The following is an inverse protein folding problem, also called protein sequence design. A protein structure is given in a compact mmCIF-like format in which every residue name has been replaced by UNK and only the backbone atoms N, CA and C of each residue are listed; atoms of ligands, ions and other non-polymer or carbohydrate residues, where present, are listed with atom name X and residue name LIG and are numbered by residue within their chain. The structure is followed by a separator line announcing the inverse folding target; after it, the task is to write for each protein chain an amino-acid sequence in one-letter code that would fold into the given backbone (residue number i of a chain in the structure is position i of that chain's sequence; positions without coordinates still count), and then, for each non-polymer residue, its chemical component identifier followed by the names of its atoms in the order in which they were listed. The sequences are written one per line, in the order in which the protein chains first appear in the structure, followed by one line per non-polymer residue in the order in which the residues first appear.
data_IF_672054284451
#
_entry.id   IF_672054284451
#
_cell.length_a   1.000
_cell.length_b   1.000
_cell.length_c   1.000
_cell.angle_alpha   90.00
_cell.angle_beta   90.00
_cell.angle_gamma   90.00
#
_symmetry.space_group_name_H-M   'P 1'
#
loop_
_entity.id
_entity.type
_entity.pdbx_description
1 polymer ?
#
# COMPACT_ATOMS: atom_id res chain seq x y z
N UNK A 1 -7.76 -5.48 -0.54
CA UNK A 1 -6.61 -6.51 -0.93
C UNK A 1 -5.31 -6.25 -0.34
N UNK A 2 -5.27 -4.44 -0.87
CA UNK A 2 -3.94 -3.66 -0.32
C UNK A 2 -3.93 -3.34 1.43
N UNK A 3 -5.31 -3.21 1.42
CA UNK A 3 -5.46 -3.72 2.97
C UNK A 3 -5.20 -4.69 4.10
N UNK A 4 -6.15 -5.47 3.43
CA UNK A 4 -5.67 -6.72 4.13
C UNK A 4 -3.82 -7.52 3.77
N UNK A 5 -3.41 -7.21 3.09
CA UNK A 5 -2.09 -7.28 3.09
C UNK A 5 -1.53 -6.59 4.32
N UNK A 6 -1.97 -5.22 4.44
CA UNK A 6 -1.49 -4.59 5.31
C UNK A 6 -1.97 -4.84 6.96
N UNK A 7 -3.05 -5.08 6.94
CA UNK A 7 -3.47 -5.59 8.42
C UNK A 7 -2.66 -6.86 8.90
N UNK A 8 -2.28 -7.50 7.50
CA UNK A 8 -1.96 -8.95 8.42
C UNK A 8 -0.89 -8.63 7.89
N UNK A 9 0.56 -7.89 8.12
CA UNK A 9 1.82 -7.83 7.78
C UNK A 9 2.65 -8.48 6.95
N UNK A 10 1.80 -8.41 5.06
CA UNK A 10 2.34 -9.28 4.12
C UNK A 10 3.42 -8.45 3.81
N UNK A 11 4.38 -8.70 3.68
CA UNK A 11 5.30 -8.14 2.31
C UNK A 11 4.98 -8.36 0.74
N UNK A 12 4.81 -6.98 0.51
CA UNK A 12 4.22 -6.68 -0.94
C UNK A 12 5.53 -6.27 -1.74
N UNK A 13 5.47 -7.03 -2.61
CA UNK A 13 6.27 -6.55 -3.84
C UNK A 13 5.11 -6.29 -4.99
N UNK A 14 5.55 -4.87 -5.98
CA UNK A 14 4.89 -4.77 -7.42
C UNK A 14 6.02 -4.13 -7.66
N UNK A 15 5.60 -3.75 -9.20
CA UNK A 15 6.64 -3.13 -10.06
C UNK A 15 5.26 -2.37 -10.58
N UNK A 16 5.51 -0.97 -11.48
CA UNK A 16 4.50 -0.54 -11.99
C UNK A 16 5.34 1.05 -12.60
N UNK A 17 4.54 1.20 -13.85
CA UNK A 17 5.22 2.16 -14.94
C UNK A 17 5.57 3.89 -14.48
N UNK A 18 5.05 3.92 -13.65
CA UNK A 18 4.71 5.42 -12.87
C UNK A 18 4.90 5.17 -11.49
N UNK A 19 5.57 6.07 -10.92
CA UNK A 19 5.19 6.66 -9.40
C UNK A 19 3.77 6.24 -8.54
N UNK A 20 3.93 5.69 -7.64
CA UNK A 20 2.95 5.19 -6.75
C UNK A 20 2.01 6.32 -6.34
N UNK A 21 2.38 7.61 -6.17
CA UNK A 21 1.27 8.85 -6.05
C UNK A 21 0.47 8.96 -7.61
N UNK A 22 1.09 8.37 -8.57
CA UNK A 22 0.00 8.51 -9.67
C UNK A 22 -0.69 6.90 -10.58
N UNK A 23 -0.56 6.24 -9.92
CA UNK A 23 -1.26 5.05 -10.03
C UNK A 23 -2.92 5.00 -10.55
N UNK A 24 -2.96 6.04 -9.73
CA UNK A 24 -4.47 6.92 -9.60
C UNK A 24 -4.67 8.55 -10.31
N UNK A 25 -5.27 7.88 -11.13
CA UNK A 25 -5.43 9.78 -11.61
C UNK A 25 -6.78 10.35 -11.50
N UNK A 26 -7.29 10.38 -10.26
CA UNK A 26 -9.10 10.56 -10.04
C UNK A 26 -10.21 10.08 -10.38
N UNK A 27 -10.89 10.47 -9.51
CA UNK A 27 -12.45 9.84 -10.21
C UNK A 27 -13.58 10.21 -9.12
N UNK A 28 -14.38 8.95 -8.63
CA UNK A 28 -15.03 8.81 -7.52
C UNK A 28 -14.55 8.28 -6.65
N UNK A 29 -12.96 7.56 -6.48
CA UNK A 29 -12.22 7.02 -5.44
C UNK A 29 -11.04 7.24 -4.95
N UNK A 30 -10.76 9.13 -5.27
CA UNK A 30 -10.09 9.51 -4.83
C UNK A 30 -9.70 9.40 -3.56
N UNK A 31 -10.33 9.68 -2.57
CA UNK A 31 -10.46 9.31 -0.60
C UNK A 31 -9.92 8.02 -0.52
N UNK A 32 -10.65 6.64 -1.14
CA UNK A 32 -10.28 5.39 -0.68
C UNK A 32 -8.61 5.12 -1.50
N UNK A 33 -8.65 5.77 -2.89
CA UNK A 33 -7.20 5.46 -3.33
C UNK A 33 -5.84 6.28 -2.38
N UNK A 34 -6.46 7.44 -1.46
CA UNK A 34 -5.64 7.88 -0.80
C UNK A 34 -4.93 7.03 0.61
N UNK A 35 -6.28 6.10 1.08
CA UNK A 35 -5.89 5.89 1.95
C UNK A 35 -5.31 4.40 1.83
N UNK A 36 -5.17 3.86 0.15
CA UNK A 36 -4.38 2.55 -0.05
C UNK A 36 -2.91 2.95 -0.46
N UNK A 37 -2.87 4.78 -1.00
CA UNK A 37 -1.85 5.53 -1.20
C UNK A 37 -0.94 5.19 0.02
N UNK A 38 -1.32 5.64 0.90
CA UNK A 38 -1.36 5.79 2.64
C UNK A 38 -0.72 4.79 3.38
N UNK A 39 -1.26 3.71 2.97
CA UNK A 39 -0.50 2.14 3.56
C UNK A 39 0.56 1.41 2.50
N UNK A 40 0.62 1.87 1.10
CA UNK A 40 1.96 1.44 0.06
C UNK A 40 3.02 2.10 0.90
N UNK A 41 2.66 3.66 1.18
CA UNK A 41 4.05 4.35 1.49
C UNK A 41 4.82 3.62 2.86
N UNK A 42 3.73 3.37 4.02
CA UNK A 42 3.70 2.86 5.27
C UNK A 42 4.86 1.53 5.12
N UNK A 43 4.01 0.43 4.14
CA UNK A 43 4.53 -0.90 3.74
C UNK A 43 6.06 -1.01 3.21
N UNK A 44 6.56 0.26 2.78
CA UNK A 44 8.13 0.82 2.41
C UNK A 44 9.18 1.11 3.44
N UNK A 45 8.62 1.37 4.39
CA UNK A 45 9.30 1.29 5.80
C UNK A 45 10.35 0.34 6.31
N UNK A 46 11.27 0.57 7.02
CA UNK A 46 11.68 -0.76 7.49
C UNK A 46 11.09 -0.99 8.79
N UNK A 47 10.36 -0.48 9.35
CA UNK A 47 9.55 -0.62 10.59
C UNK A 47 8.39 -1.66 9.94
N UNK A 48 7.37 -1.57 8.77
CA UNK A 48 7.04 -2.00 8.77
C UNK A 48 7.46 -3.59 7.95
N UNK A 49 8.61 -3.89 7.30
CA UNK A 49 8.61 -4.54 6.96
C UNK A 49 9.74 -5.85 8.00
N UNK A 50 9.80 -5.20 9.24
CA UNK A 50 10.59 -5.65 10.58
C UNK A 50 9.33 -6.56 11.05
N UNK A 51 7.49 -6.40 10.59
CA UNK A 51 6.82 -7.07 11.57
C UNK A 51 7.03 -8.64 10.59
N UNK A 52 6.14 -9.17 11.80
CA UNK A 52 6.07 -10.38 11.63
C UNK A 52 4.08 -10.86 11.18
N UNK A 53 4.07 -11.42 9.87
CA UNK A 53 3.02 -11.93 9.53
C UNK A 53 1.88 -12.36 10.43
N UNK A 54 0.75 -11.96 10.16
CA UNK A 54 -0.61 -12.65 11.31
C UNK A 54 -1.58 -13.18 10.36
N UNK A 55 -1.64 -14.81 11.10
CA UNK A 55 -2.25 -16.02 10.39
C UNK A 55 -3.91 -14.89 9.85
#
# INVERSE_FOLDING_TARGET
MVDEFYDRGVKLLMSAEVPIEQLYSGGRLTFEFQRTLSRLQEMQSQEYLALAHKP
#
